data_IF_777632177135
#
_entry.id   IF_777632177135
#
_cell.length_a   1.000
_cell.length_b   1.000
_cell.length_c   1.000
_cell.angle_alpha   90.00
_cell.angle_beta   90.00
_cell.angle_gamma   90.00
#
_symmetry.space_group_name_H-M   'P 1'
#
loop_
_entity.id
_entity.type
_entity.pdbx_description
1 polymer ?
#
# COMPACT_ATOMS: atom_id res chain seq x y z
N UNK A 1 11.87 6.20 85.65
CA UNK A 1 12.06 7.33 84.22
C UNK A 1 10.85 7.43 83.97
N UNK A 2 9.78 8.48 83.81
CA UNK A 2 9.30 9.65 82.77
C UNK A 2 9.13 8.82 81.73
N UNK A 3 7.56 9.20 81.44
CA UNK A 3 6.36 9.45 81.81
C UNK A 3 5.42 9.63 80.55
N UNK A 4 4.03 9.43 81.05
CA UNK A 4 3.04 10.84 81.05
C UNK A 4 2.90 9.91 78.84
N UNK A 5 1.76 10.04 78.69
CA UNK A 5 0.22 10.60 78.90
C UNK A 5 -0.99 9.79 78.35
N UNK A 6 -2.46 9.62 79.02
CA UNK A 6 -3.53 10.00 79.35
C UNK A 6 -4.30 10.74 77.49
N UNK A 7 -5.38 10.63 76.66
CA UNK A 7 -6.67 10.00 77.40
C UNK A 7 -7.73 10.19 76.06
N UNK A 8 -8.85 9.38 76.37
CA UNK A 8 -9.89 9.49 75.44
C UNK A 8 -10.36 10.16 74.02
N UNK A 9 -11.51 9.47 73.97
CA UNK A 9 -11.45 9.64 72.15
C UNK A 9 -12.59 8.87 71.47
N UNK A 10 -13.78 8.48 72.26
CA UNK A 10 -15.25 8.06 71.84
C UNK A 10 -15.55 7.08 71.02
N UNK A 11 -16.33 6.56 71.46
CA UNK A 11 -17.38 6.03 70.74
C UNK A 11 -17.52 4.96 69.27
N UNK A 12 -17.40 3.70 69.87
CA UNK A 12 -17.68 2.37 69.19
C UNK A 12 -19.59 2.75 68.86
N UNK A 13 -19.88 1.99 67.73
CA UNK A 13 -21.14 1.23 67.80
C UNK A 13 -21.78 1.31 66.24
N UNK A 14 -21.53 0.75 64.94
CA UNK A 14 -22.31 -0.15 64.43
C UNK A 14 -23.09 -0.34 63.31
N UNK A 15 -23.20 -0.46 62.48
CA UNK A 15 -24.00 -0.92 61.50
C UNK A 15 -25.66 -0.72 61.07
N UNK A 16 -25.58 -0.72 59.68
CA UNK A 16 -25.33 -1.58 58.93
C UNK A 16 -25.52 -1.66 57.39
N UNK A 17 -25.25 -2.45 56.83
CA UNK A 17 -24.45 -2.35 55.04
C UNK A 17 -26.32 -2.61 54.55
N UNK A 18 -26.34 -1.72 53.22
CA UNK A 18 -26.99 -2.32 52.01
C UNK A 18 -26.93 -1.42 50.57
N UNK A 19 -26.12 -1.72 49.81
CA UNK A 19 -25.97 -2.01 48.60
C UNK A 19 -26.46 -0.83 47.60
N UNK A 20 -25.48 0.02 46.49
CA UNK A 20 -24.58 -0.04 44.96
C UNK A 20 -26.27 0.62 44.60
N UNK A 21 -26.23 1.78 44.51
CA UNK A 21 -26.40 2.45 42.66
C UNK A 21 -25.52 3.04 41.92
N UNK A 22 -24.89 2.90 41.18
CA UNK A 22 -23.82 3.28 40.10
C UNK A 22 -24.73 4.91 39.80
N UNK A 23 -23.73 5.94 40.01
CA UNK A 23 -23.86 7.21 39.13
C UNK A 23 -22.35 7.31 38.06
N UNK A 24 -22.29 6.04 37.21
CA UNK A 24 -21.63 5.97 36.29
C UNK A 24 -21.29 7.37 35.29
N UNK A 25 -21.43 8.55 36.02
CA UNK A 25 -21.11 9.95 35.15
C UNK A 25 -20.67 10.86 35.62
N UNK A 26 -19.46 9.97 36.43
CA UNK A 26 -18.16 11.33 36.20
C UNK A 26 -17.70 11.93 35.21
N UNK A 27 -18.55 13.07 34.76
CA UNK A 27 -17.78 13.58 33.12
C UNK A 27 -16.52 13.49 33.23
N UNK A 28 -16.16 12.75 32.23
CA UNK A 28 -14.74 12.69 32.37
C UNK A 28 -14.34 13.97 31.34
N UNK A 29 -13.97 14.94 32.43
CA UNK A 29 -13.76 16.02 31.13
C UNK A 29 -12.82 15.78 30.39
N UNK A 30 -12.84 16.24 29.21
CA UNK A 30 -12.11 15.95 28.12
C UNK A 30 -10.59 17.09 28.35
N UNK A 31 -9.65 16.22 28.98
CA UNK A 31 -8.48 17.47 29.44
C UNK A 31 -7.82 17.06 27.74
N UNK A 32 -8.61 17.85 27.02
CA UNK A 32 -7.92 18.34 25.32
C UNK A 32 -6.51 18.47 26.00
N UNK A 33 -5.12 17.84 25.30
CA UNK A 33 -4.14 18.35 25.63
C UNK A 33 -4.11 19.74 24.75
N UNK A 34 -3.33 20.55 26.37
CA UNK A 34 -3.53 21.50 26.79
C UNK A 34 -2.98 22.54 25.35
N UNK A 35 -2.04 21.66 24.79
CA UNK A 35 -0.95 21.85 23.76
C UNK A 35 -1.67 21.77 22.01
N UNK A 36 -2.84 21.01 22.10
CA UNK A 36 -3.90 21.57 20.61
C UNK A 36 -5.03 22.40 20.85
N UNK A 37 -5.65 22.87 21.90
CA UNK A 37 -6.00 24.03 22.16
C UNK A 37 -5.33 24.99 22.16
N UNK A 38 -4.07 25.30 22.94
CA UNK A 38 -3.57 26.13 22.12
C UNK A 38 -2.49 26.31 20.77
N UNK A 39 -2.40 25.40 20.13
CA UNK A 39 -2.59 25.77 18.57
C UNK A 39 -3.87 26.40 18.16
N UNK A 40 -4.87 26.07 18.73
CA UNK A 40 -6.49 26.11 18.07
C UNK A 40 -6.82 27.60 18.30
N UNK A 41 -5.93 27.98 19.36
CA UNK A 41 -6.34 29.36 19.86
C UNK A 41 -5.41 30.93 19.47
N UNK A 42 -4.35 30.06 18.42
CA UNK A 42 -3.21 30.84 17.68
C UNK A 42 -2.08 31.11 18.63
N UNK A 43 -1.97 30.71 19.68
CA UNK A 43 -0.77 31.16 20.62
C UNK A 43 0.65 30.53 20.10
N UNK A 44 1.10 29.72 18.99
CA UNK A 44 1.89 29.18 17.82
C UNK A 44 2.19 30.31 17.48
N UNK A 45 1.15 30.98 17.01
CA UNK A 45 1.69 32.28 16.38
C UNK A 45 2.04 33.98 16.45
N UNK A 46 2.00 33.33 18.25
CA UNK A 46 2.88 34.30 19.07
C UNK A 46 4.30 35.00 18.52
N UNK A 47 5.11 36.14 18.42
CA UNK A 47 5.96 36.52 18.55
C UNK A 47 6.99 35.63 19.51
N UNK A 48 6.64 35.07 20.44
CA UNK A 48 7.89 34.50 21.75
C UNK A 48 7.71 32.91 21.17
N UNK A 49 6.97 32.41 20.75
CA UNK A 49 6.80 31.21 20.12
C UNK A 49 7.28 31.02 19.20
N UNK A 50 7.39 31.71 18.12
CA UNK A 50 8.30 31.86 17.13
C UNK A 50 9.35 31.79 16.91
N UNK A 51 9.98 32.95 17.56
CA UNK A 51 10.98 33.33 17.81
C UNK A 51 11.66 31.91 19.08
N UNK A 52 11.58 31.35 19.71
CA UNK A 52 12.17 30.45 20.18
C UNK A 52 12.01 28.84 19.64
N UNK A 53 11.08 28.63 18.35
CA UNK A 53 11.20 27.19 17.80
C UNK A 53 10.99 27.89 16.34
N UNK A 54 12.19 29.15 16.12
CA UNK A 54 12.64 29.54 14.42
C UNK A 54 13.32 28.62 13.45
N UNK A 55 14.45 28.13 14.34
CA UNK A 55 15.14 26.60 13.37
C UNK A 55 13.92 25.50 12.73
N UNK A 56 12.95 25.37 13.85
CA UNK A 56 12.28 24.14 13.52
C UNK A 56 11.00 24.43 12.67
N UNK A 57 10.59 25.97 12.67
CA UNK A 57 9.95 26.83 11.48
C UNK A 57 10.16 26.60 10.26
N UNK A 58 11.69 26.58 10.18
CA UNK A 58 12.38 26.75 8.97
C UNK A 58 12.24 25.49 8.57
N UNK A 59 13.17 24.32 9.21
CA UNK A 59 12.71 22.89 8.76
C UNK A 59 11.46 22.48 7.97
N UNK A 60 10.06 23.06 8.99
CA UNK A 60 8.61 22.56 7.96
C UNK A 60 8.55 23.47 6.99
N UNK A 61 9.40 25.03 6.67
CA UNK A 61 9.09 25.38 5.25
C UNK A 61 10.26 24.57 4.18
N UNK A 62 11.67 24.55 5.14
CA UNK A 62 12.40 23.91 3.93
C UNK A 62 11.82 22.68 2.92
N UNK A 63 10.59 21.76 4.51
CA UNK A 63 10.58 20.53 3.99
C UNK A 63 9.00 20.45 3.15
N UNK A 64 8.27 21.71 2.96
CA UNK A 64 7.25 21.84 2.71
C UNK A 64 7.97 22.62 0.76
N UNK A 65 8.99 23.18 0.70
CA UNK A 65 9.42 23.29 -0.28
C UNK A 65 10.04 22.09 -1.11
N UNK A 66 10.84 21.06 -0.19
CA UNK A 66 11.05 19.66 -1.38
C UNK A 66 9.71 18.92 -1.28
N UNK A 67 8.48 19.03 -0.75
CA UNK A 67 7.37 18.41 -1.45
C UNK A 67 6.55 19.14 -2.72
N UNK A 68 6.68 20.00 -2.80
CA UNK A 68 6.38 20.82 -3.77
C UNK A 68 6.92 20.64 -5.06
N UNK A 69 8.76 20.66 -4.90
CA UNK A 69 9.63 20.22 -5.94
C UNK A 69 9.43 18.68 -6.20
N UNK A 70 8.77 17.42 -5.66
CA UNK A 70 8.72 16.43 -5.92
C UNK A 70 7.32 16.26 -6.71
N UNK A 71 6.39 17.29 -6.16
CA UNK A 71 5.04 17.13 -7.00
C UNK A 71 4.92 17.30 -8.43
N UNK A 72 5.93 17.99 -9.18
CA UNK A 72 5.80 18.66 -10.29
C UNK A 72 6.34 16.89 -10.98
N UNK A 73 7.38 15.86 -10.20
CA UNK A 73 8.06 14.69 -11.08
C UNK A 73 6.48 14.01 -11.26
N UNK A 74 5.95 14.04 -10.24
CA UNK A 74 4.70 12.99 -10.30
C UNK A 74 3.83 13.26 -11.60
N UNK A 75 3.47 14.48 -12.19
CA UNK A 75 2.55 14.78 -13.29
C UNK A 75 3.14 14.42 -14.70
N UNK A 76 4.48 14.82 -15.00
CA UNK A 76 5.55 14.42 -15.61
C UNK A 76 5.68 12.56 -15.50
N UNK A 77 5.57 12.24 -14.88
CA UNK A 77 5.99 10.68 -14.54
C UNK A 77 4.34 10.11 -14.86
N UNK A 78 3.48 10.46 -14.18
CA UNK A 78 2.17 9.70 -14.90
C UNK A 78 1.94 9.79 -16.49
N UNK A 79 2.41 11.26 -17.09
CA UNK A 79 2.31 11.13 -18.63
C UNK A 79 3.28 10.05 -18.96
N UNK A 80 4.19 10.18 -18.99
CA UNK A 80 4.92 9.00 -19.73
C UNK A 80 4.91 7.32 -19.27
N UNK A 81 3.80 7.28 -17.49
CA UNK A 81 4.21 5.58 -17.97
C UNK A 81 2.56 5.29 -18.38
N UNK A 82 1.76 6.83 -19.06
CA UNK A 82 0.61 6.33 -19.94
C UNK A 82 1.06 5.85 -21.53
N UNK A 83 2.14 6.75 -21.48
CA UNK A 83 2.72 6.89 -22.84
C UNK A 83 3.33 5.49 -23.36
N UNK A 84 4.30 5.08 -22.26
CA UNK A 84 4.58 3.44 -22.54
C UNK A 84 3.82 2.71 -22.24
N UNK A 85 2.88 2.48 -21.74
CA UNK A 85 1.78 1.53 -21.59
C UNK A 85 0.96 1.48 -22.92
N UNK A 86 0.92 2.65 -23.18
CA UNK A 86 0.49 2.60 -25.11
C UNK A 86 1.56 1.59 -25.88
N UNK A 87 2.69 2.58 -25.79
CA UNK A 87 3.62 1.83 -26.29
C UNK A 87 3.93 0.50 -26.41
N UNK A 88 3.79 -0.49 -25.06
CA UNK A 88 3.60 -1.52 -24.75
C UNK A 88 2.38 -2.13 -25.75
N UNK A 89 1.27 -1.34 -25.14
CA UNK A 89 0.37 -1.99 -26.07
C UNK A 89 -0.31 -2.00 -27.18
N UNK A 90 0.74 -1.36 -28.49
CA UNK A 90 0.88 -1.22 -29.77
C UNK A 90 1.77 -2.38 -30.16
N UNK A 91 3.08 -2.50 -29.57
CA UNK A 91 3.66 -4.07 -29.47
C UNK A 91 2.76 -4.85 -29.76
N UNK A 92 2.20 -5.26 -28.43
CA UNK A 92 1.62 -6.44 -28.17
C UNK A 92 0.61 -6.46 -29.13
N UNK A 93 -0.45 -5.44 -29.65
CA UNK A 93 -1.42 -5.94 -30.87
C UNK A 93 -0.30 -6.23 -31.72
N UNK A 94 0.58 -5.89 -32.34
CA UNK A 94 1.43 -5.93 -33.92
C UNK A 94 1.69 -7.49 -33.62
N UNK A 95 2.44 -7.74 -32.37
CA UNK A 95 2.72 -9.27 -32.23
C UNK A 95 1.86 -10.75 -32.08
N UNK A 96 0.69 -9.89 -31.81
CA UNK A 96 -0.61 -10.96 -31.89
C UNK A 96 -0.89 -10.64 -33.47
N UNK A 97 -1.39 -9.91 -33.94
CA UNK A 97 -1.67 -9.86 -35.28
C UNK A 97 -0.75 -10.60 -36.28
N UNK A 98 0.48 -10.53 -35.93
CA UNK A 98 1.78 -11.27 -36.86
C UNK A 98 1.49 -12.71 -36.30
N UNK A 99 1.81 -12.82 -35.37
CA UNK A 99 1.25 -14.18 -34.86
C UNK A 99 0.48 -14.80 -35.29
N UNK A 100 -1.06 -14.39 -35.58
CA UNK A 100 -2.47 -14.73 -36.22
C UNK A 100 -1.82 -15.04 -37.77
N UNK A 101 -1.09 -14.42 -38.10
CA UNK A 101 -1.10 -14.40 -39.65
C UNK A 101 -0.17 -15.17 -40.17
N UNK A 102 0.82 -15.83 -38.83
CA UNK A 102 1.44 -17.02 -38.92
C UNK A 102 0.66 -18.14 -38.95
N UNK A 103 0.04 -18.08 -38.00
CA UNK A 103 -0.78 -19.59 -37.67
C UNK A 103 -1.96 -19.76 -38.58
N UNK A 104 -2.22 -18.76 -39.48
CA UNK A 104 -3.28 -18.64 -40.64
C UNK A 104 -2.68 -19.30 -41.96
N UNK A 105 -1.41 -18.83 -42.22
CA UNK A 105 -0.55 -19.08 -43.16
C UNK A 105 0.02 -20.60 -43.34
N UNK A 106 0.41 -21.03 -41.77
CA UNK A 106 0.75 -22.57 -40.97
C UNK A 106 -0.51 -23.25 -41.11
N UNK A 107 -1.57 -23.31 -41.32
CA UNK A 107 -2.85 -23.94 -41.00
C UNK A 107 -2.89 -24.71 -42.08
N UNK A 108 -2.81 -26.39 -41.32
CA UNK A 108 -2.92 -27.12 -42.08
C UNK A 108 -3.85 -27.07 -43.84
N UNK A 109 -4.84 -26.56 -43.77
CA UNK A 109 -5.45 -26.20 -44.63
C UNK A 109 -4.76 -25.50 -45.60
N UNK A 110 -4.79 -24.76 -45.55
CA UNK A 110 -3.92 -23.43 -45.84
C UNK A 110 -2.67 -23.62 -46.66
N UNK A 111 -2.23 -24.51 -45.92
CA UNK A 111 -0.69 -25.19 -46.35
C UNK A 111 -0.91 -26.47 -47.38
N UNK A 112 -2.05 -27.02 -47.13
CA UNK A 112 -2.85 -28.34 -48.50
C UNK A 112 -2.64 -27.34 -49.43
N UNK A 113 -3.84 -26.34 -49.40
CA UNK A 113 -4.12 -25.66 -51.11
C UNK A 113 -2.84 -24.99 -51.51
N UNK A 114 -2.01 -24.13 -50.66
CA UNK A 114 -0.85 -23.34 -51.49
C UNK A 114 0.55 -24.59 -52.06
N UNK A 115 0.49 -25.85 -51.34
CA UNK A 115 1.00 -26.87 -51.87
C UNK A 115 0.89 -27.69 -53.02
N UNK A 116 -0.77 -27.87 -53.51
CA UNK A 116 -1.52 -28.75 -54.19
C UNK A 116 -0.51 -28.47 -55.62
N UNK A 117 -0.32 -26.73 -56.20
CA UNK A 117 0.20 -26.57 -57.58
C UNK A 117 1.61 -26.98 -57.31
N UNK A 118 2.41 -27.56 -56.34
CA UNK A 118 3.77 -27.79 -56.38
C UNK A 118 4.11 -29.52 -56.61
N UNK A 119 2.51 -30.48 -56.53
CA UNK A 119 2.05 -31.56 -56.56
C UNK A 119 2.77 -32.22 -55.06
N UNK A 120 3.07 -31.33 -54.13
CA UNK A 120 2.82 -31.84 -52.52
C UNK A 120 1.32 -32.55 -52.20
N UNK A 121 1.45 -33.74 -51.71
CA UNK A 121 0.48 -34.54 -50.95
C UNK A 121 0.78 -35.07 -49.62
N UNK A 122 -0.16 -34.36 -48.33
CA UNK A 122 0.02 -34.64 -47.20
C UNK A 122 0.30 -36.57 -47.03
N UNK A 123 1.21 -36.51 -46.06
CA UNK A 123 0.97 -38.11 -45.88
C UNK A 123 -0.01 -38.65 -44.98
N UNK A 124 -0.51 -39.37 -44.69
CA UNK A 124 -1.65 -39.87 -43.98
C UNK A 124 -1.05 -40.84 -42.91
N UNK A 125 0.00 -41.77 -43.49
CA UNK A 125 0.50 -42.65 -43.14
C UNK A 125 1.39 -42.72 -41.99
N UNK A 126 0.95 -42.77 -40.22
CA UNK A 126 2.54 -42.46 -39.48
C UNK A 126 3.69 -43.02 -39.66
N UNK A 127 4.93 -42.01 -39.84
CA UNK A 127 6.35 -42.01 -39.36
C UNK A 127 6.99 -43.64 -38.97
N UNK A 128 6.96 -44.29 -39.91
CA UNK A 128 7.93 -45.64 -39.56
C UNK A 128 9.39 -45.32 -38.87
N UNK A 129 9.38 -45.69 -37.31
CA UNK A 129 11.07 -45.81 -37.20
C UNK A 129 11.65 -47.36 -37.09
N UNK A 130 12.94 -46.90 -38.05
CA UNK A 130 13.74 -48.16 -38.06
C UNK A 130 14.82 -47.97 -36.55
N UNK A 131 14.38 -48.84 -35.74
CA UNK A 131 15.56 -48.63 -34.89
C UNK A 131 16.06 -49.77 -34.90
N UNK A 132 17.51 -49.60 -35.03
CA UNK A 132 18.69 -50.36 -35.14
C UNK A 132 18.89 -51.48 -33.98
N UNK A 133 18.93 -52.63 -33.36
CA UNK A 133 19.02 -53.56 -32.09
C UNK A 133 20.18 -53.21 -32.61
N UNK A 134 21.35 -52.51 -31.43
CA UNK A 134 23.22 -53.04 -30.95
C UNK A 134 22.56 -54.55 -30.80
N UNK A 135 23.40 -55.01 -30.96
CA UNK A 135 24.04 -56.68 -30.38
C UNK A 135 24.81 -56.48 -29.29
N UNK A 136 24.60 -56.63 -28.55
CA UNK A 136 25.85 -56.44 -26.81
C UNK A 136 26.08 -58.09 -27.16
N UNK A 137 27.85 -57.29 -27.15
CA UNK A 137 28.51 -58.15 -27.25
C UNK A 137 28.98 -58.53 -25.97
#
# INVERSE_FOLDING_TARGET
MKGNNYISGQSTKEKAKKSKKKSRFATASKKQSKSLVQIMNGDFLTKDFVMNNLNFIFFIIFLMILMVSKGYYVHQLANDITKEEKAVGGITADYVETKAKLEEVTRRTEMIERLKPLGLKETINPTKVIRVKKEED
#
